data_IF_401800678358
#
_entry.id   IF_401800678358
#
_cell.length_a   1.000
_cell.length_b   1.000
_cell.length_c   1.000
_cell.angle_alpha   90.00
_cell.angle_beta   90.00
_cell.angle_gamma   90.00
#
_symmetry.space_group_name_H-M   'P 1'
#
loop_
_entity.id
_entity.type
_entity.pdbx_description
1 polymer ?
#
# COMPACT_ATOMS: atom_id res chain seq x y z
N UNK A 1 -18.04 -0.37 -36.67
CA UNK A 1 -16.94 0.14 -35.98
C UNK A 1 -17.33 -0.13 -34.16
N UNK A 2 -16.45 -0.96 -33.51
CA UNK A 2 -17.37 -0.68 -31.95
C UNK A 2 -15.73 -0.81 -31.58
N UNK A 3 -15.40 -0.34 -30.95
CA UNK A 3 -14.04 -0.22 -29.94
C UNK A 3 -15.01 0.02 -28.55
N UNK A 4 -15.68 -0.81 -28.17
CA UNK A 4 -16.18 -0.91 -26.43
C UNK A 4 -14.55 -0.91 -25.87
N UNK A 5 -13.84 0.11 -25.94
CA UNK A 5 -13.04 0.28 -25.05
C UNK A 5 -14.03 0.33 -23.42
N UNK A 6 -14.38 -0.71 -22.61
CA UNK A 6 -14.58 -0.45 -21.50
C UNK A 6 -12.62 -0.45 -21.12
N UNK A 7 -12.54 1.23 -20.91
CA UNK A 7 -11.30 1.34 -20.24
C UNK A 7 -11.81 1.43 -18.65
N UNK A 8 -11.23 0.14 -18.04
CA UNK A 8 -11.45 -0.20 -16.87
C UNK A 8 -10.32 0.81 -16.34
N UNK A 9 -11.28 1.98 -15.89
CA UNK A 9 -10.18 3.16 -15.39
C UNK A 9 -9.54 2.36 -14.12
N UNK A 10 -8.76 1.65 -14.32
CA UNK A 10 -8.44 0.75 -12.71
C UNK A 10 -6.81 1.18 -13.24
N UNK A 11 -6.11 2.23 -12.32
CA UNK A 11 -5.00 2.65 -12.59
C UNK A 11 -4.18 1.93 -11.33
N UNK A 12 -2.82 0.93 -11.67
CA UNK A 12 -1.73 0.19 -11.39
C UNK A 12 -0.84 1.24 -10.57
N UNK A 13 -0.38 1.74 -9.45
CA UNK A 13 0.56 2.20 -9.10
C UNK A 13 1.84 1.63 -8.20
N UNK A 14 3.08 1.33 -8.12
CA UNK A 14 3.72 0.73 -7.85
C UNK A 14 4.32 1.77 -6.74
N UNK A 15 4.66 1.26 -5.24
CA UNK A 15 5.17 2.21 -4.59
C UNK A 15 5.93 1.74 -3.70
N UNK A 16 6.95 1.75 -2.61
CA UNK A 16 7.06 1.88 -1.24
C UNK A 16 6.79 2.33 -0.16
N UNK A 17 6.54 1.17 0.66
CA UNK A 17 5.76 2.17 1.98
C UNK A 17 6.43 1.20 3.41
N UNK A 18 6.28 2.06 4.61
CA UNK A 18 6.79 1.20 5.79
C UNK A 18 5.69 1.01 6.58
N UNK A 19 5.43 0.00 6.49
CA UNK A 19 4.18 -0.05 7.82
C UNK A 19 5.44 -0.36 8.90
N UNK A 20 4.54 0.06 10.30
CA UNK A 20 4.69 -0.13 11.62
C UNK A 20 3.50 -1.13 12.22
N UNK A 21 4.65 -2.23 11.90
CA UNK A 21 3.13 -3.48 12.87
C UNK A 21 3.63 -3.57 14.22
N UNK A 22 2.93 -2.99 15.70
CA UNK A 22 3.25 -3.71 16.76
C UNK A 22 3.74 -5.23 16.83
N UNK A 23 4.63 -5.50 17.65
CA UNK A 23 5.49 -6.55 18.35
C UNK A 23 3.88 -7.22 18.94
N UNK A 24 3.49 -8.34 18.30
CA UNK A 24 2.33 -9.20 18.42
C UNK A 24 0.87 -8.99 17.54
N UNK A 25 1.11 -8.41 16.58
CA UNK A 25 0.02 -8.07 15.81
C UNK A 25 0.54 -9.36 14.75
N UNK A 26 -1.58 -9.81 15.13
CA UNK A 26 -1.60 -11.24 14.07
C UNK A 26 -1.13 -11.28 13.30
N UNK A 27 -0.80 -12.55 12.66
CA UNK A 27 -0.02 -12.52 10.91
C UNK A 27 0.92 -11.80 10.83
N UNK A 28 1.21 -12.43 9.79
CA UNK A 28 2.61 -11.52 8.88
C UNK A 28 2.61 -10.29 8.99
N UNK A 29 3.86 -9.57 8.82
CA UNK A 29 4.42 -8.32 8.31
C UNK A 29 3.71 -7.68 6.58
N UNK A 30 3.62 -9.14 5.83
CA UNK A 30 3.26 -8.34 4.40
C UNK A 30 1.29 -8.45 4.56
N UNK A 31 1.02 -9.66 5.05
CA UNK A 31 -0.23 -9.59 5.28
C UNK A 31 -1.10 -8.30 6.57
N UNK A 32 -0.14 -7.42 7.44
CA UNK A 32 -0.31 -6.56 8.09
C UNK A 32 -0.60 -5.37 6.95
N UNK A 33 0.84 -4.92 6.22
CA UNK A 33 0.78 -3.92 5.66
C UNK A 33 -0.70 -4.02 4.25
N UNK A 34 -0.79 -5.24 3.51
CA UNK A 34 -1.80 -5.21 2.39
C UNK A 34 -3.25 -5.05 2.97
N UNK A 35 -3.30 -5.22 4.58
CA UNK A 35 -4.41 -5.21 4.79
C UNK A 35 -5.11 -3.45 5.39
N UNK A 36 -3.38 -2.73 5.91
CA UNK A 36 -3.62 -1.62 6.53
C UNK A 36 -3.72 -0.78 4.89
N UNK A 37 -2.81 -0.73 4.21
CA UNK A 37 -3.03 0.19 2.81
C UNK A 37 -4.09 -0.53 2.29
N UNK A 38 -4.87 -1.52 2.27
CA UNK A 38 -6.54 -1.43 1.44
C UNK A 38 -7.46 -1.09 2.02
N UNK A 39 -7.33 -0.58 3.44
CA UNK A 39 -8.19 0.18 4.20
C UNK A 39 -8.27 1.89 3.88
N UNK A 40 -7.20 2.04 2.83
CA UNK A 40 -7.57 3.72 2.78
C UNK A 40 -8.31 3.82 1.09
N UNK A 41 -8.86 4.76 1.61
CA UNK A 41 -10.09 5.57 0.54
C UNK A 41 -9.93 5.39 -1.18
N UNK A 42 -10.70 4.81 -1.68
CA UNK A 42 -10.58 4.06 -2.96
C UNK A 42 -9.37 3.62 -3.44
N UNK A 43 -8.67 3.02 -2.50
CA UNK A 43 -7.64 1.40 -3.06
C UNK A 43 -8.58 0.32 -3.04
N UNK A 44 -8.83 0.27 -4.39
CA UNK A 44 -9.25 -1.63 -4.34
C UNK A 44 -8.68 -2.31 -4.30
N UNK A 45 -7.16 -3.06 -4.43
CA UNK A 45 -6.50 -3.86 -3.89
C UNK A 45 -4.83 -3.48 -3.80
N UNK A 46 -4.43 -4.19 -3.26
CA UNK A 46 -2.84 -3.86 -2.55
C UNK A 46 -2.25 -5.45 -3.06
N UNK A 47 -1.15 -5.65 -3.75
CA UNK A 47 -0.24 -6.64 -3.74
C UNK A 47 1.15 -6.44 -3.19
N UNK A 48 1.57 -6.59 -1.89
CA UNK A 48 2.70 -6.23 -1.40
C UNK A 48 3.99 -7.46 -2.70
N UNK A 49 4.64 -6.95 -3.37
CA UNK A 49 5.25 -7.83 -4.03
C UNK A 49 6.62 -8.23 -4.00
N UNK A 50 7.48 -7.51 -2.67
CA UNK A 50 8.36 -7.71 -2.30
C UNK A 50 8.91 -6.43 -0.91
N UNK A 51 9.39 -7.33 0.19
CA UNK A 51 9.95 -6.95 1.31
C UNK A 51 11.25 -6.34 1.15
N UNK A 52 11.16 -5.26 1.09
CA UNK A 52 12.84 -4.21 1.26
C UNK A 52 13.92 -4.28 2.67
N UNK A 53 12.57 -3.60 3.62
CA UNK A 53 13.82 -3.95 4.87
C UNK A 53 12.76 -4.06 6.03
N UNK A 54 13.88 -4.72 6.84
CA UNK A 54 13.11 -4.94 8.33
C UNK A 54 13.84 -4.20 9.44
N UNK A 55 12.83 -3.18 9.83
CA UNK A 55 13.43 -2.78 11.42
C UNK A 55 13.03 -3.17 12.57
N UNK A 56 13.44 -3.81 13.13
CA UNK A 56 12.69 -4.38 14.54
C UNK A 56 12.74 -3.26 15.78
N UNK A 57 11.87 -2.35 16.48
CA UNK A 57 11.80 -2.22 17.14
C UNK A 57 11.18 -2.91 18.38
N UNK A 58 11.66 -1.62 19.59
CA UNK A 58 10.87 -2.65 21.12
C UNK A 58 9.70 -2.66 21.03
N UNK A 59 8.96 -1.90 20.41
CA UNK A 59 7.42 -1.71 20.52
C UNK A 59 6.68 -2.26 19.18
N UNK A 60 7.40 -2.13 18.01
CA UNK A 60 6.89 -2.28 16.83
C UNK A 60 8.00 -2.67 15.81
N UNK A 61 7.88 -3.22 14.90
CA UNK A 61 8.68 -3.31 14.07
C UNK A 61 8.64 -2.71 12.42
N UNK A 62 9.08 -2.07 11.93
CA UNK A 62 8.72 -1.23 11.32
C UNK A 62 9.63 -2.09 9.64
N UNK A 63 8.24 -1.96 8.50
CA UNK A 63 8.48 -3.33 7.74
C UNK A 63 8.42 -2.26 6.46
N UNK A 64 9.49 -1.96 5.51
CA UNK A 64 9.18 -1.36 4.26
C UNK A 64 9.03 -2.43 3.38
N UNK A 65 7.83 -2.35 2.76
CA UNK A 65 7.60 -3.31 1.56
C UNK A 65 7.38 -2.32 0.20
N UNK A 66 7.56 -3.10 -0.74
CA UNK A 66 7.44 -2.52 -1.65
C UNK A 66 5.74 -3.30 -2.34
N UNK A 67 4.71 -2.41 -2.66
CA UNK A 67 3.16 -2.53 -3.23
C UNK A 67 2.92 -2.12 -4.35
N UNK A 68 1.77 -2.78 -4.84
CA UNK A 68 1.45 -2.71 -6.14
C UNK A 68 -0.07 -1.94 -5.99
N UNK A 69 -0.68 -1.41 -5.68
CA UNK A 69 -1.77 -0.87 -5.57
C UNK A 69 -2.65 -0.03 -6.65
N UNK A 70 -4.37 -0.88 -6.74
CA UNK A 70 -4.98 -1.01 -7.91
C UNK A 70 -6.23 0.44 -7.34
N UNK A 71 -6.45 1.76 -7.70
CA UNK A 71 -7.25 2.35 -7.87
C UNK A 71 -8.74 2.29 -8.75
N UNK A 72 -9.26 2.36 -8.21
CA UNK A 72 -10.82 2.22 -8.86
C UNK A 72 -10.58 3.38 -10.32
N UNK A 73 -9.62 4.28 -10.11
CA UNK A 73 -10.33 5.80 -10.62
C UNK A 73 -8.65 6.20 -11.38
N UNK A 74 -8.24 6.66 -12.32
CA UNK A 74 -6.74 6.88 -12.50
C UNK A 74 -6.26 8.46 -11.09
N UNK A 75 -5.67 8.16 -10.58
CA UNK A 75 -5.13 9.08 -9.45
C UNK A 75 -3.41 9.13 -9.26
N UNK A 76 -3.17 9.61 -9.68
CA UNK A 76 -1.84 10.51 -9.51
C UNK A 76 -1.11 9.75 -8.05
N UNK A 77 -0.16 9.24 -8.61
CA UNK A 77 0.98 8.16 -7.48
C UNK A 77 0.97 9.20 -6.56
N UNK A 78 1.27 10.65 -6.08
CA UNK A 78 1.13 11.28 -4.85
C UNK A 78 -0.33 11.60 -4.17
N UNK A 79 -1.01 11.67 -4.76
CA UNK A 79 -2.65 11.39 -3.92
C UNK A 79 -2.70 10.32 -3.58
N UNK A 80 -2.63 8.76 -3.93
CA UNK A 80 -2.11 7.60 -3.47
C UNK A 80 -1.56 7.57 -2.42
N UNK A 81 0.05 8.51 -2.34
CA UNK A 81 0.71 8.57 -1.38
C UNK A 81 0.34 8.76 -0.27
N UNK A 82 -0.41 10.20 -0.47
CA UNK A 82 -1.04 11.02 0.85
C UNK A 82 -2.03 10.23 1.41
N UNK A 83 -2.63 9.81 0.81
CA UNK A 83 -4.43 8.85 1.02
C UNK A 83 -3.58 7.37 1.86
N UNK A 84 -2.26 6.92 1.64
CA UNK A 84 -1.81 5.80 2.39
C UNK A 84 -1.16 6.30 3.45
N UNK A 85 -0.77 7.76 3.68
CA UNK A 85 0.17 8.21 4.32
C UNK A 85 -0.62 8.85 5.85
N UNK A 86 -2.11 9.10 5.30
CA UNK A 86 -2.74 9.52 6.50
C UNK A 86 -3.25 8.49 7.19
N UNK A 87 -3.25 7.33 6.89
CA UNK A 87 -3.38 5.47 7.73
C UNK A 87 -2.25 5.55 8.82
N UNK A 88 -3.03 5.47 10.04
CA UNK A 88 -2.54 5.22 11.50
C UNK A 88 -1.16 4.08 11.12
N UNK A 89 -0.23 4.39 11.29
CA UNK A 89 1.08 2.94 11.31
C UNK A 89 1.55 3.00 10.20
N UNK A 90 0.90 3.97 9.23
CA UNK A 90 1.78 3.99 7.18
C UNK A 90 2.27 5.45 7.15
N UNK A 91 3.71 4.52 7.00
CA UNK A 91 4.72 5.82 6.47
C UNK A 91 5.33 5.80 4.92
N UNK A 92 5.18 6.57 4.16
CA UNK A 92 4.92 6.09 2.84
C UNK A 92 6.03 7.37 2.88
N UNK A 93 7.12 6.69 2.09
CA UNK A 93 8.70 6.99 1.43
C UNK A 93 8.49 7.67 0.27
N UNK A 94 8.50 8.71 -0.18
CA UNK A 94 8.86 9.66 -1.78
C UNK A 94 10.14 9.47 -2.01
N UNK A 95 10.28 8.25 -2.49
CA UNK A 95 11.86 8.36 -3.11
C UNK A 95 11.93 9.32 -4.37
#
# INVERSE_FOLDING_TARGET
MAITSDTETRQTTTLVVTVRVPNGADGDLVTNAERQLSRADGILVVTVEDLQELQPGLSATEATVRATVETAEPRTTQSVKDTLAGQTGVEVFST
#
